data_IF_857697320362
#
_entry.id   IF_857697320362
#
_cell.length_a   1.000
_cell.length_b   1.000
_cell.length_c   1.000
_cell.angle_alpha   90.00
_cell.angle_beta   90.00
_cell.angle_gamma   90.00
#
_symmetry.space_group_name_H-M   'P 1'
#
loop_
_entity.id
_entity.type
_entity.pdbx_description
1 polymer ?
#
# COMPACT_ATOMS: atom_id res chain seq x y z
N UNK A 1 -11.99 7.12 15.92
CA UNK A 1 -12.13 6.66 14.48
C UNK A 1 -11.23 7.31 13.93
N UNK A 2 -10.21 6.80 13.14
CA UNK A 2 -9.08 7.30 12.06
C UNK A 2 -9.68 7.15 10.79
N UNK A 3 -10.16 8.49 10.31
CA UNK A 3 -10.82 8.50 8.51
C UNK A 3 -9.92 9.29 7.69
N UNK A 4 -9.97 8.86 6.70
CA UNK A 4 -9.20 9.00 5.41
C UNK A 4 -9.73 10.38 4.75
N UNK A 5 -10.11 11.44 5.83
CA UNK A 5 -11.42 12.43 5.24
C UNK A 5 -10.84 14.04 4.43
N UNK A 6 -8.89 13.60 4.31
CA UNK A 6 -8.09 14.64 3.69
C UNK A 6 -8.43 14.58 1.91
N UNK A 7 -8.82 13.83 1.42
CA UNK A 7 -8.76 13.30 -0.06
C UNK A 7 -9.52 14.54 -0.61
N UNK A 8 -9.06 14.83 -1.56
CA UNK A 8 -9.42 15.86 -2.60
C UNK A 8 -9.14 15.33 -4.25
N UNK A 9 -8.51 14.72 -4.50
CA UNK A 9 -8.53 13.75 -5.88
C UNK A 9 -8.59 12.08 -5.84
N UNK A 10 -9.35 11.74 -4.78
CA UNK A 10 -9.68 10.44 -4.51
C UNK A 10 -11.48 10.30 -3.87
N UNK A 11 -12.20 10.06 -4.59
CA UNK A 11 -13.71 9.54 -3.95
C UNK A 11 -14.37 8.31 -3.97
N UNK A 12 -14.58 7.73 -3.28
CA UNK A 12 -15.29 6.09 -3.28
C UNK A 12 -16.91 7.17 -3.88
N UNK A 13 -17.06 7.14 -4.87
CA UNK A 13 -18.66 7.61 -5.54
C UNK A 13 -19.67 6.77 -5.32
N UNK A 14 -19.52 5.56 -5.60
CA UNK A 14 -20.83 4.39 -5.56
C UNK A 14 -20.01 3.02 -5.51
N UNK A 15 -20.86 1.92 -5.05
CA UNK A 15 -20.50 0.49 -4.83
C UNK A 15 -21.56 -0.49 -5.02
N UNK A 16 -21.61 -1.50 -5.89
CA UNK A 16 -22.67 -2.43 -5.86
C UNK A 16 -22.62 -3.22 -6.83
N UNK A 17 -22.75 -4.30 -6.23
CA UNK A 17 -22.86 -5.80 -7.19
C UNK A 17 -21.22 -6.16 -7.64
N UNK A 18 -20.97 -6.36 -6.46
CA UNK A 18 -19.12 -6.73 -6.49
C UNK A 18 -18.14 -5.78 -7.28
N UNK A 19 -18.88 -4.24 -7.25
CA UNK A 19 -18.01 -3.17 -7.80
C UNK A 19 -17.84 -1.79 -7.56
N UNK A 20 -17.11 -1.15 -7.78
CA UNK A 20 -17.04 0.16 -7.09
C UNK A 20 -17.05 1.41 -7.89
N UNK A 21 -17.16 2.43 -8.38
CA UNK A 21 -17.50 3.69 -8.87
C UNK A 21 -16.64 4.36 -8.28
N UNK A 22 -15.45 5.17 -8.81
CA UNK A 22 -14.18 6.30 -8.38
C UNK A 22 -13.68 6.96 -9.25
N UNK A 23 -13.52 7.73 -8.47
CA UNK A 23 -12.61 8.92 -8.96
C UNK A 23 -11.67 9.13 -8.67
N UNK A 24 -10.62 9.48 -9.55
CA UNK A 24 -9.48 9.50 -9.23
C UNK A 24 -8.59 10.18 -10.18
N UNK A 25 -8.66 11.48 -9.45
CA UNK A 25 -8.11 12.77 -10.06
C UNK A 25 -9.36 13.33 -11.09
N UNK A 26 -9.34 13.96 -12.18
CA UNK A 26 -10.00 13.44 -13.41
C UNK A 26 -10.98 12.69 -13.95
N UNK A 27 -10.31 11.74 -12.95
CA UNK A 27 -10.90 10.36 -14.18
C UNK A 27 -11.81 9.76 -13.36
N UNK A 28 -12.81 8.79 -13.67
CA UNK A 28 -14.06 7.89 -13.15
C UNK A 28 -13.22 6.92 -13.88
N UNK A 29 -13.43 5.92 -12.38
CA UNK A 29 -12.79 4.06 -12.80
C UNK A 29 -13.81 3.41 -12.39
N UNK A 30 -14.42 2.11 -13.21
CA UNK A 30 -14.89 0.93 -12.46
C UNK A 30 -13.86 -0.22 -12.28
N UNK A 31 -14.15 -0.58 -10.64
CA UNK A 31 -13.57 -1.75 -10.33
C UNK A 31 -13.82 -2.69 -9.99
N UNK A 32 -13.81 -3.85 -9.90
CA UNK A 32 -13.94 -5.28 -8.99
C UNK A 32 -14.09 -5.06 -7.67
N UNK A 33 -14.65 -5.01 -6.71
CA UNK A 33 -14.65 -5.40 -5.30
C UNK A 33 -15.20 -5.95 -4.54
N UNK A 34 -15.06 -7.52 -4.38
CA UNK A 34 -15.97 -8.63 -4.19
C UNK A 34 -16.90 -8.13 -2.78
N UNK A 35 -15.99 -7.06 -1.75
CA UNK A 35 -16.85 -6.93 -0.20
C UNK A 35 -17.94 -5.87 -0.67
N UNK A 36 -18.31 -5.26 -1.88
CA UNK A 36 -19.37 -4.49 -2.30
C UNK A 36 -20.48 -5.86 -2.20
N UNK A 37 -20.96 -6.00 -1.50
CA UNK A 37 -21.73 -7.06 -2.08
C UNK A 37 -23.48 -6.47 -1.72
N UNK A 38 -23.68 -5.23 -1.56
CA UNK A 38 -25.06 -4.69 -2.21
C UNK A 38 -25.32 -4.70 -3.39
N UNK A 39 -26.78 -4.55 -3.44
CA UNK A 39 -27.35 -4.70 -4.72
C UNK A 39 -28.58 -3.37 -5.03
N UNK A 40 -27.65 -2.41 -4.65
CA UNK A 40 -28.22 -0.85 -4.98
C UNK A 40 -28.46 -0.15 -6.67
N UNK A 41 -29.17 0.59 -6.65
CA UNK A 41 -29.76 0.68 -8.08
C UNK A 41 -28.36 1.37 -8.22
N UNK A 42 -27.70 1.41 -9.89
CA UNK A 42 -26.31 2.11 -10.27
C UNK A 42 -27.12 3.30 -11.07
N UNK A 43 -27.69 4.87 -10.23
CA UNK A 43 -28.58 5.61 -10.75
C UNK A 43 -27.27 6.42 -11.28
N UNK A 44 -25.87 6.38 -11.10
CA UNK A 44 -24.95 7.56 -11.60
C UNK A 44 -24.89 7.21 -12.76
N UNK A 45 -25.02 8.10 -13.55
CA UNK A 45 -24.28 8.07 -14.96
C UNK A 45 -23.39 7.46 -15.54
N UNK A 46 -22.12 7.87 -14.77
CA UNK A 46 -20.83 7.50 -14.40
C UNK A 46 -20.42 5.85 -14.52
N UNK A 47 -21.28 5.53 -13.83
CA UNK A 47 -21.24 3.75 -13.92
C UNK A 47 -21.21 3.22 -15.74
N UNK A 48 -21.70 4.08 -16.43
CA UNK A 48 -22.02 3.61 -17.82
C UNK A 48 -21.06 4.39 -18.52
N UNK A 49 -20.72 6.18 -18.35
CA UNK A 49 -19.74 6.55 -19.13
C UNK A 49 -18.17 7.06 -18.27
N UNK A 50 -17.98 5.84 -17.82
CA UNK A 50 -16.55 5.98 -16.89
C UNK A 50 -15.39 6.23 -17.99
N UNK A 51 -13.88 6.55 -17.28
CA UNK A 51 -13.13 6.95 -18.30
C UNK A 51 -12.31 5.50 -18.21
N UNK A 52 -12.03 4.49 -17.25
CA UNK A 52 -12.15 3.28 -17.66
C UNK A 52 -12.45 2.50 -16.99
N UNK A 53 -12.55 0.78 -17.21
CA UNK A 53 -13.22 -0.11 -16.57
C UNK A 53 -11.99 -1.01 -16.37
N UNK A 54 -11.93 -1.79 -15.45
CA UNK A 54 -11.38 -3.11 -15.17
C UNK A 54 -12.37 -4.28 -15.43
N UNK A 55 -12.20 -5.08 -16.11
CA UNK A 55 -12.78 -6.47 -16.91
C UNK A 55 -12.32 -7.47 -16.16
N UNK A 56 -12.95 -8.58 -15.40
CA UNK A 56 -12.40 -9.85 -15.01
C UNK A 56 -12.73 -11.17 -16.31
N UNK A 57 -11.66 -11.53 -16.53
CA UNK A 57 -11.70 -12.62 -17.34
C UNK A 57 -12.72 -13.76 -16.89
N UNK A 58 -13.19 -15.23 -16.97
CA UNK A 58 -13.66 -16.15 -16.62
C UNK A 58 -12.86 -17.17 -16.39
N UNK A 59 -11.21 -16.77 -16.90
CA UNK A 59 -10.32 -17.90 -16.57
C UNK A 59 -9.08 -17.20 -15.76
N UNK A 60 -9.70 -16.25 -14.72
CA UNK A 60 -8.54 -15.31 -13.96
C UNK A 60 -8.19 -13.89 -14.38
N UNK A 61 -7.56 -13.35 -14.13
CA UNK A 61 -7.13 -12.06 -13.99
C UNK A 61 -8.03 -11.19 -14.67
N UNK A 62 -7.66 -10.68 -15.57
CA UNK A 62 -8.48 -9.78 -16.28
C UNK A 62 -7.74 -8.32 -17.25
N UNK A 63 -8.56 -7.49 -17.43
CA UNK A 63 -7.67 -6.18 -18.52
C UNK A 63 -8.46 -4.77 -17.79
N UNK A 64 -8.09 -4.32 -18.53
CA UNK A 64 -8.50 -2.29 -18.30
C UNK A 64 -8.97 -2.06 -19.60
N UNK A 65 -10.20 -2.03 -19.98
CA UNK A 65 -11.00 -1.05 -21.21
C UNK A 65 -10.53 0.43 -20.73
N UNK A 66 -9.05 0.86 -21.13
CA UNK A 66 -9.05 2.41 -21.09
C UNK A 66 -9.48 3.34 -21.63
N UNK A 67 -10.41 3.51 -22.33
CA UNK A 67 -11.16 3.89 -22.93
C UNK A 67 -10.39 5.75 -23.04
N UNK A 68 -10.47 6.42 -21.94
CA UNK A 68 -10.21 7.81 -21.94
C UNK A 68 -8.87 7.80 -20.85
N UNK A 69 -8.92 7.02 -20.40
CA UNK A 69 -7.60 6.89 -19.25
C UNK A 69 -6.35 7.28 -19.91
N UNK A 70 -5.27 7.99 -19.26
CA UNK A 70 -3.74 8.14 -20.04
C UNK A 70 -3.04 6.95 -19.52
N UNK A 71 -1.77 6.98 -19.67
CA UNK A 71 -0.82 5.83 -18.94
C UNK A 71 -0.55 5.91 -17.78
N UNK A 72 -0.87 7.33 -17.26
CA UNK A 72 -0.33 7.73 -16.33
C UNK A 72 -1.10 9.09 -15.84
N UNK A 73 -1.10 9.36 -14.71
CA UNK A 73 -1.16 10.93 -13.85
C UNK A 73 -1.01 10.80 -12.77
N UNK A 74 -0.96 11.99 -12.01
CA UNK A 74 -0.77 11.72 -10.48
C UNK A 74 -2.04 12.95 -10.04
N UNK A 75 -2.23 11.80 -8.50
CA UNK A 75 -3.12 12.51 -7.56
C UNK A 75 -2.46 13.21 -6.11
N UNK A 76 -2.88 13.79 -5.52
CA UNK A 76 -2.44 14.55 -4.16
C UNK A 76 -3.07 14.02 -3.02
N UNK A 77 -2.29 13.67 -1.85
CA UNK A 77 -2.89 13.63 -0.55
C UNK A 77 -2.48 14.62 0.15
N UNK A 78 -2.57 15.42 0.64
CA UNK A 78 -1.85 16.77 1.40
C UNK A 78 -0.94 17.46 0.74
N UNK A 79 0.21 17.04 1.69
CA UNK A 79 1.90 17.18 1.04
C UNK A 79 2.51 16.36 -0.20
N UNK A 80 1.78 15.31 -0.10
CA UNK A 80 2.00 13.77 -1.14
C UNK A 80 1.29 13.66 -2.59
N UNK A 81 2.19 13.38 -3.13
CA UNK A 81 1.95 13.29 -4.58
C UNK A 81 2.05 11.60 -5.37
N UNK A 82 0.66 11.12 -5.83
CA UNK A 82 1.73 9.80 -6.36
C UNK A 82 0.69 9.66 -7.65
N UNK A 83 1.90 8.94 -8.48
CA UNK A 83 1.54 8.57 -10.09
C UNK A 83 0.48 7.08 -9.54
N UNK A 84 0.18 7.25 -10.52
CA UNK A 84 -1.40 6.18 -10.68
C UNK A 84 -0.71 5.92 -12.35
N UNK A 85 -1.51 4.75 -11.95
CA UNK A 85 -0.98 3.46 -13.29
C UNK A 85 -2.11 2.44 -13.73
N UNK A 86 -2.51 2.41 -14.54
CA UNK A 86 -3.38 1.28 -15.00
C UNK A 86 -2.98 0.00 -15.15
N UNK A 87 -2.78 -0.99 -13.87
CA UNK A 87 -1.75 -2.39 -14.19
C UNK A 87 -2.55 -3.25 -15.02
N UNK A 88 -1.95 -4.54 -15.09
CA UNK A 88 -2.24 -6.09 -15.60
C UNK A 88 -3.05 -6.58 -14.58
N UNK A 89 -3.54 -5.89 -13.40
CA UNK A 89 -4.79 -5.88 -12.59
C UNK A 89 -5.25 -5.14 -12.38
N UNK A 90 -6.74 -5.28 -11.50
CA UNK A 90 -6.98 -4.01 -10.84
C UNK A 90 -6.74 -2.60 -10.32
N UNK A 91 -5.88 -2.97 -9.61
CA UNK A 91 -5.09 -1.95 -9.16
C UNK A 91 -4.32 -1.07 -10.17
N UNK A 92 -4.02 0.23 -9.00
CA UNK A 92 -4.23 1.49 -9.93
C UNK A 92 -2.49 2.07 -9.33
N UNK A 93 -2.08 1.46 -8.18
CA UNK A 93 -0.66 1.59 -7.64
C UNK A 93 -0.89 2.17 -6.39
N UNK A 94 -2.19 2.49 -5.87
CA UNK A 94 -2.76 2.94 -4.41
C UNK A 94 -3.79 2.64 -4.06
N UNK A 95 -3.43 2.49 -2.24
CA UNK A 95 -4.72 2.03 -1.48
C UNK A 95 -4.88 3.25 -0.91
N UNK A 96 -6.02 4.32 -1.73
CA UNK A 96 -6.49 5.25 -0.70
C UNK A 96 -6.82 5.33 0.59
N UNK A 97 -7.59 4.01 1.32
CA UNK A 97 -8.18 3.66 2.32
C UNK A 97 -6.48 3.34 3.76
N UNK A 98 -5.26 3.70 3.19
CA UNK A 98 -4.23 3.44 3.58
C UNK A 98 -3.87 5.06 4.16
N UNK A 99 -4.50 6.05 3.77
CA UNK A 99 -4.28 7.59 4.21
C UNK A 99 -4.47 7.78 5.29
N UNK A 100 -5.23 7.15 6.17
CA UNK A 100 -4.91 7.29 7.44
C UNK A 100 -4.21 6.36 8.13
N UNK A 101 -3.38 5.65 7.49
CA UNK A 101 -2.15 4.94 8.42
C UNK A 101 -1.06 6.22 7.95
N UNK A 102 -1.01 6.84 7.14
CA UNK A 102 -0.09 7.65 6.65
C UNK A 102 0.11 9.33 7.28
N UNK A 103 -1.16 9.33 7.83
CA UNK A 103 -1.46 10.93 8.63
C UNK A 103 -1.22 10.12 9.88
N UNK A 104 -1.28 8.80 10.75
CA UNK A 104 -0.71 8.54 11.90
C UNK A 104 0.95 8.53 11.72
N UNK A 105 1.53 8.01 10.75
CA UNK A 105 2.87 7.32 10.80
C UNK A 105 3.41 9.03 10.70
N UNK A 106 3.17 10.11 9.73
CA UNK A 106 3.36 11.11 9.74
C UNK A 106 3.60 11.94 11.08
N UNK A 107 2.22 12.12 11.88
CA UNK A 107 2.38 12.82 13.33
C UNK A 107 2.98 12.25 14.45
N UNK A 108 3.50 10.98 14.05
CA UNK A 108 4.34 10.04 14.99
C UNK A 108 5.52 10.59 14.73
N UNK A 109 5.89 10.63 13.93
CA UNK A 109 7.57 10.76 13.53
C UNK A 109 7.80 12.46 13.48
N UNK A 110 6.93 12.83 13.30
CA UNK A 110 7.05 14.47 13.36
C UNK A 110 7.21 15.05 14.99
N UNK A 111 6.09 14.08 16.15
CA UNK A 111 5.99 13.93 17.65
C UNK A 111 6.87 13.64 18.30
N UNK A 112 8.00 12.59 17.62
CA UNK A 112 8.81 12.07 18.12
C UNK A 112 9.95 12.41 18.99
N UNK A 113 10.52 13.63 18.40
CA UNK A 113 12.05 14.79 19.23
C UNK A 113 12.86 14.12 18.88
N UNK A 114 12.78 12.76 18.28
CA UNK A 114 14.38 12.42 17.93
C UNK A 114 14.53 11.70 16.17
N UNK A 115 15.60 11.79 16.03
CA UNK A 115 15.24 10.74 14.63
C UNK A 115 15.20 9.27 14.57
N UNK A 116 13.86 9.02 13.62
CA UNK A 116 13.49 7.89 13.17
C UNK A 116 13.66 7.58 12.30
N UNK A 117 14.18 6.02 12.19
CA UNK A 117 14.41 4.65 11.11
C UNK A 117 13.20 3.87 10.68
N UNK A 118 12.98 4.03 9.56
CA UNK A 118 11.75 3.18 9.50
C UNK A 118 11.84 2.03 8.64
N UNK A 119 11.44 0.30 9.12
CA UNK A 119 11.65 -0.29 7.93
C UNK A 119 10.43 -0.39 7.65
N UNK A 120 10.27 -0.45 5.95
CA UNK A 120 8.80 -0.78 5.08
C UNK A 120 9.03 -1.88 4.41
N UNK A 121 8.40 -2.84 5.04
CA UNK A 121 8.24 -4.57 4.82
C UNK A 121 6.85 -4.70 3.97
N UNK A 122 6.95 -5.45 2.24
CA UNK A 122 5.89 -5.61 1.31
C UNK A 122 5.62 -4.17 1.20
N UNK A 123 6.70 -3.38 0.58
CA UNK A 123 6.53 -1.98 0.70
C UNK A 123 5.73 -0.91 -0.55
N UNK A 124 5.51 -2.22 -1.46
CA UNK A 124 5.04 -1.79 -2.99
C UNK A 124 5.02 -0.49 -3.99
N UNK A 125 4.17 0.33 -3.98
CA UNK A 125 4.60 1.46 -4.88
C UNK A 125 4.81 2.52 -3.43
N UNK A 126 5.39 2.13 -2.37
CA UNK A 126 5.83 3.29 -1.71
C UNK A 126 4.94 4.38 -0.75
N UNK A 127 4.13 4.49 -0.77
CA UNK A 127 2.91 5.36 -0.33
C UNK A 127 3.19 5.62 1.28
N UNK A 128 3.36 4.66 1.88
CA UNK A 128 3.86 4.89 3.32
C UNK A 128 5.55 5.30 4.14
N UNK A 129 6.09 4.55 2.67
CA UNK A 129 7.33 5.24 2.67
C UNK A 129 7.45 6.94 2.31
N UNK A 130 6.92 7.07 1.26
CA UNK A 130 7.09 8.69 1.31
C UNK A 130 6.14 9.16 2.18
N UNK A 131 5.13 8.96 2.91
CA UNK A 131 4.24 9.47 3.96
C UNK A 131 5.87 9.34 5.11
N UNK A 132 6.79 8.80 4.96
CA UNK A 132 7.66 8.72 6.58
C UNK A 132 8.62 9.36 6.54
N UNK A 133 8.79 9.39 5.16
CA UNK A 133 10.34 10.78 4.20
C UNK A 133 9.67 12.29 3.86
N UNK A 134 8.12 12.27 3.99
CA UNK A 134 7.97 13.61 3.91
C UNK A 134 7.78 14.12 5.57
N UNK A 135 7.67 13.26 6.38
CA UNK A 135 7.79 13.39 8.09
C UNK A 135 9.11 13.52 8.88
N UNK A 136 10.07 13.44 7.84
CA UNK A 136 11.34 13.52 8.63
C UNK A 136 12.55 12.31 8.51
N UNK A 137 11.86 11.61 8.65
CA UNK A 137 12.33 9.58 8.64
C UNK A 137 13.32 9.62 7.83
N UNK A 138 14.17 8.55 8.07
CA UNK A 138 15.28 7.68 7.47
C UNK A 138 14.29 6.32 7.10
N UNK A 139 14.38 5.71 6.09
CA UNK A 139 13.31 4.77 5.38
C UNK A 139 14.39 3.66 4.85
N UNK A 140 14.10 2.41 4.92
CA UNK A 140 14.31 1.27 4.50
C UNK A 140 12.98 0.62 3.75
N UNK A 141 12.80 0.88 2.52
CA UNK A 141 11.86 0.56 1.71
C UNK A 141 12.18 -0.99 1.11
N UNK A 142 11.47 -2.11 1.60
CA UNK A 142 11.84 -3.43 0.90
C UNK A 142 10.60 -4.09 0.18
N UNK A 143 10.69 -4.54 -0.96
CA UNK A 143 9.67 -5.00 -1.78
C UNK A 143 10.40 -6.14 -2.98
N UNK A 144 9.90 -7.19 -3.03
CA UNK A 144 10.45 -8.50 -3.87
C UNK A 144 10.15 -7.74 -5.68
N UNK A 145 9.09 -7.21 -5.74
CA UNK A 145 8.92 -6.50 -6.92
C UNK A 145 9.63 -5.63 -7.58
N UNK A 146 10.99 -5.46 -8.34
CA UNK A 146 11.62 -4.31 -9.08
C UNK A 146 10.98 -2.77 -9.26
N UNK A 147 9.51 -3.40 -10.11
CA UNK A 147 8.92 -2.76 -10.82
C UNK A 147 8.27 -1.31 -9.89
N UNK A 148 8.20 -2.21 -8.85
CA UNK A 148 7.30 -1.53 -7.57
C UNK A 148 7.89 -0.69 -6.80
N UNK A 149 9.25 -1.22 -6.66
CA UNK A 149 10.60 -0.28 -6.41
C UNK A 149 10.84 0.99 -7.22
N UNK A 150 10.91 0.25 -8.44
CA UNK A 150 10.92 1.95 -9.33
C UNK A 150 10.01 2.61 -9.39
N UNK A 151 8.64 2.33 -9.16
CA UNK A 151 7.72 3.44 -8.84
C UNK A 151 7.41 3.97 -7.89
N UNK A 152 7.68 3.34 -6.39
CA UNK A 152 8.11 3.86 -5.23
C UNK A 152 9.28 5.30 -5.47
N UNK A 153 10.50 5.25 -5.88
CA UNK A 153 11.28 6.03 -6.51
C UNK A 153 10.76 7.62 -7.01
N UNK A 154 9.90 6.83 -8.18
CA UNK A 154 8.41 8.05 -9.31
C UNK A 154 8.10 8.67 -7.93
N UNK A 155 7.48 8.04 -7.25
CA UNK A 155 6.47 8.70 -5.86
C UNK A 155 7.40 9.13 -5.26
N UNK A 156 8.52 9.08 -4.56
CA UNK A 156 9.26 10.17 -3.55
C UNK A 156 9.22 11.07 -4.20
N UNK A 157 10.14 11.30 -5.79
CA UNK A 157 10.39 12.10 -7.01
C UNK A 157 9.08 13.31 -6.86
N UNK A 158 7.90 12.89 -7.69
CA UNK A 158 7.08 13.49 -6.97
C UNK A 158 6.54 14.47 -6.36
N UNK A 159 6.38 13.94 -4.95
CA UNK A 159 6.07 14.03 -3.67
C UNK A 159 7.56 14.84 -3.04
N UNK A 160 8.57 15.38 -4.14
CA UNK A 160 9.50 16.17 -3.52
C UNK A 160 10.57 15.30 -2.54
N UNK A 161 10.67 14.42 -2.10
CA UNK A 161 11.28 13.50 -1.03
C UNK A 161 12.59 12.69 -1.48
N UNK A 162 12.44 12.85 -2.57
CA UNK A 162 13.78 11.54 -3.44
C UNK A 162 15.19 11.67 -2.46
N UNK A 163 15.28 12.69 -2.23
CA UNK A 163 16.68 13.63 -1.52
C UNK A 163 17.09 13.26 -0.27
N UNK A 164 15.62 12.55 0.17
CA UNK A 164 15.91 12.22 1.95
C UNK A 164 16.08 10.98 1.92
N UNK A 165 16.65 10.41 3.02
CA UNK A 165 17.60 9.16 3.35
C UNK A 165 16.73 8.27 3.42
N UNK A 166 16.78 7.39 2.44
CA UNK A 166 16.09 6.45 1.58
C UNK A 166 17.59 5.00 1.01
N UNK A 167 17.18 3.86 1.60
CA UNK A 167 17.44 2.90 0.99
C UNK A 167 16.34 1.86 0.43
N UNK A 168 16.41 1.49 -0.77
CA UNK A 168 15.56 1.08 -1.80
C UNK A 168 16.34 -0.23 -2.00
N UNK A 169 15.13 -1.30 -1.79
CA UNK A 169 15.63 -3.04 -1.50
C UNK A 169 15.03 -3.10 -2.20
N UNK A 170 15.18 -4.16 -3.11
CA UNK A 170 14.60 -5.28 -4.30
C UNK A 170 15.02 -6.59 -3.42
N UNK A 171 14.05 -7.24 -2.51
CA UNK A 171 14.53 -8.33 -1.94
C UNK A 171 12.96 -9.12 -1.54
N UNK A 172 13.13 -10.81 -0.86
CA UNK A 172 11.97 -11.16 -0.32
C UNK A 172 12.56 -10.52 1.27
N UNK A 173 11.18 -10.14 1.41
CA UNK A 173 10.78 -9.31 2.87
C UNK A 173 11.78 -10.59 4.34
N UNK A 174 11.47 -11.56 4.06
CA UNK A 174 12.40 -12.41 5.23
C UNK A 174 13.43 -12.75 5.11
N UNK A 175 14.40 -12.91 3.96
CA UNK A 175 15.61 -13.23 3.54
C UNK A 175 16.29 -12.07 4.16
N UNK A 176 15.85 -10.76 3.83
CA UNK A 176 16.08 -9.59 4.24
C UNK A 176 16.61 -8.79 6.04
N UNK A 177 15.02 -9.10 6.24
CA UNK A 177 15.04 -9.22 7.95
C UNK A 177 15.80 -10.07 8.47
N UNK A 178 16.45 -11.25 8.22
CA UNK A 178 16.96 -12.37 8.84
C UNK A 178 18.71 -11.31 8.29
N UNK A 179 19.19 -11.20 7.32
CA UNK A 179 20.53 -10.20 7.49
C UNK A 179 21.10 -9.24 7.76
N UNK A 180 19.30 -8.11 8.40
CA UNK A 180 19.33 -6.56 9.28
C UNK A 180 20.03 -7.76 10.52
N UNK A 181 19.12 -8.65 11.26
CA UNK A 181 19.04 -9.52 12.54
C UNK A 181 20.77 -9.52 12.54
N UNK A 182 21.50 -10.74 11.19
CA UNK A 182 22.78 -11.00 11.39
C UNK A 182 23.66 -9.37 11.83
N UNK A 183 23.54 -8.23 10.42
CA UNK A 183 24.13 -6.53 10.97
C UNK A 183 23.75 -6.58 12.03
N UNK A 184 23.26 -6.76 12.90
CA UNK A 184 22.86 -5.58 14.46
C UNK A 184 21.97 -4.72 14.03
N UNK A 185 20.98 -4.65 12.90
CA UNK A 185 20.73 -3.40 12.48
C UNK A 185 19.22 -3.12 13.39
N UNK A 186 18.55 -2.13 13.55
CA UNK A 186 17.94 -1.73 14.76
C UNK A 186 16.74 -0.40 13.54
N UNK A 187 15.79 -0.60 14.21
CA UNK A 187 14.74 0.47 13.22
C UNK A 187 13.86 0.89 14.35
N UNK A 188 13.29 2.00 14.83
CA UNK A 188 12.34 2.20 15.18
C UNK A 188 10.97 2.29 15.17
N UNK A 189 10.73 2.16 13.76
CA UNK A 189 9.29 1.88 13.34
C UNK A 189 9.45 0.46 12.04
N UNK A 190 8.25 -0.39 12.48
CA UNK A 190 7.95 -1.04 11.04
C UNK A 190 6.93 -1.06 10.42
N UNK A 191 6.36 -0.85 9.23
CA UNK A 191 5.17 -0.83 8.71
C UNK A 191 5.26 -2.19 7.61
N UNK A 192 4.11 -2.90 7.39
CA UNK A 192 4.27 -4.06 6.67
C UNK A 192 2.74 -4.56 6.34
N UNK A 193 2.84 -4.88 5.67
CA UNK A 193 1.35 -4.83 4.54
C UNK A 193 1.35 -6.33 3.84
N UNK A 194 1.68 -7.27 4.01
CA UNK A 194 1.55 -8.60 3.87
C UNK A 194 0.86 -9.01 2.60
N UNK A 195 1.14 -9.43 1.60
CA UNK A 195 -0.49 -10.25 0.88
C UNK A 195 -0.62 -11.50 1.55
N UNK A 196 -2.24 -11.57 1.10
CA UNK A 196 -2.56 -12.55 1.79
C UNK A 196 -2.02 -14.28 0.96
N UNK A 197 -1.81 -14.12 -0.36
CA UNK A 197 -1.12 -14.90 -0.86
C UNK A 197 -0.45 -14.35 -1.92
N UNK A 198 1.34 -15.46 -2.12
CA UNK A 198 2.23 -14.65 -3.09
C UNK A 198 3.40 -15.93 -3.00
N UNK A 199 3.84 -15.97 -4.18
CA UNK A 199 4.72 -16.67 -4.36
C UNK A 199 6.57 -15.85 -4.53
N UNK A 200 7.50 -16.18 -3.82
CA UNK A 200 8.77 -15.87 -4.04
C UNK A 200 9.70 -15.86 -5.14
N UNK A 201 10.68 -15.48 -5.52
CA UNK A 201 11.48 -15.50 -6.87
C UNK A 201 11.89 -17.11 -6.78
N UNK A 202 11.63 -17.62 -5.45
CA UNK A 202 12.63 -19.63 -5.49
C UNK A 202 11.28 -19.71 -5.51
N UNK A 203 10.11 -19.58 -5.87
CA UNK A 203 9.07 -20.73 -6.12
C UNK A 203 8.21 -20.68 -4.12
N UNK A 204 8.79 -20.08 -3.34
CA UNK A 204 8.38 -20.19 -2.32
C UNK A 204 7.11 -19.53 -1.94
N UNK A 205 6.11 -20.23 -1.42
CA UNK A 205 4.52 -20.09 -0.99
C UNK A 205 4.47 -19.06 0.30
N UNK A 206 4.18 -17.76 -0.07
CA UNK A 206 3.57 -17.34 1.37
C UNK A 206 2.26 -17.41 0.99
N UNK A 207 1.52 -17.97 2.45
CA UNK A 207 0.10 -17.35 2.67
C UNK A 207 0.02 -17.14 4.26
N UNK A 208 -0.61 -15.62 4.25
CA UNK A 208 -0.65 -14.97 5.01
C UNK A 208 -1.04 -15.77 6.58
N UNK A 209 -2.16 -16.42 6.82
CA UNK A 209 -2.72 -17.52 7.68
C UNK A 209 -1.96 -18.07 8.20
N UNK A 210 -0.39 -18.73 7.35
CA UNK A 210 0.67 -20.10 7.95
C UNK A 210 1.82 -18.80 8.31
N UNK A 211 1.76 -17.69 8.02
CA UNK A 211 3.16 -17.41 7.75
C UNK A 211 3.37 -16.04 8.47
N UNK A 212 2.33 -15.10 8.67
CA UNK A 212 2.61 -14.00 9.80
C UNK A 212 2.56 -14.06 10.78
N UNK A 213 2.73 -15.32 11.43
CA UNK A 213 3.22 -15.24 13.06
C UNK A 213 4.38 -15.15 13.10
N UNK A 214 5.36 -16.23 12.47
CA UNK A 214 6.80 -16.13 12.20
C UNK A 214 7.60 -15.04 11.78
N UNK A 215 6.52 -14.44 11.08
CA UNK A 215 7.12 -13.25 10.40
C UNK A 215 7.16 -11.97 11.15
N UNK A 216 6.11 -11.77 11.79
CA UNK A 216 6.09 -10.97 12.77
C UNK A 216 7.12 -11.23 14.00
N UNK A 217 7.33 -12.60 14.61
CA UNK A 217 8.25 -12.48 15.38
C UNK A 217 9.51 -13.16 15.18
N UNK A 218 9.62 -12.66 13.85
CA UNK A 218 11.29 -12.81 13.00
C UNK A 218 11.61 -11.16 13.05
N UNK A 219 10.41 -10.10 13.01
CA UNK A 219 10.61 -8.59 12.34
C UNK A 219 10.72 -7.96 13.83
N UNK A 220 10.33 -8.21 15.10
CA UNK A 220 10.52 -8.11 16.30
C UNK A 220 11.99 -8.11 16.72
N UNK A 221 13.01 -8.52 15.61
CA UNK A 221 14.54 -9.16 16.13
C UNK A 221 14.72 -7.33 15.49
N UNK A 222 14.28 -6.90 14.84
CA UNK A 222 14.72 -5.78 14.22
C UNK A 222 14.40 -4.68 14.74
N UNK A 223 13.39 -4.30 16.01
CA UNK A 223 13.12 -3.14 16.52
C UNK A 223 13.95 -3.01 17.56
N UNK A 224 14.09 -1.53 17.54
CA UNK A 224 15.33 -0.63 18.56
C UNK A 224 14.47 -0.64 19.58
N UNK A 225 15.55 -0.65 21.42
CA UNK A 225 14.83 -0.65 22.44
C UNK A 225 14.02 0.01 23.07
N UNK A 226 13.86 1.67 22.09
CA UNK A 226 12.67 2.44 22.10
C UNK A 226 11.73 2.66 20.87
N UNK A 227 11.25 1.20 20.45
CA UNK A 227 10.42 1.85 19.23
C UNK A 227 8.97 2.93 19.17
N UNK A 228 9.01 3.39 18.51
CA UNK A 228 7.55 4.35 18.43
C UNK A 228 6.31 3.46 17.64
N UNK A 229 6.63 2.84 16.85
CA UNK A 229 5.19 2.07 16.05
C UNK A 229 5.57 0.71 15.28
N UNK A 230 4.27 -0.24 15.68
CA UNK A 230 4.46 -1.18 14.13
C UNK A 230 2.95 -0.88 14.06
N UNK A 231 3.36 -0.92 12.56
CA UNK A 231 2.05 -1.34 12.07
C UNK A 231 2.36 -2.76 11.04
N UNK A 232 0.48 -3.35 11.45
CA UNK A 232 0.65 -4.84 10.18
C UNK A 232 -0.72 -4.13 9.54
N UNK A 233 -0.61 -4.17 8.27
CA UNK A 233 -2.33 -4.09 7.68
C UNK A 233 -2.60 -5.75 7.26
N UNK A 234 -3.80 -5.61 7.11
CA UNK A 234 -4.35 -7.22 6.39
C UNK A 234 -5.94 -6.75 5.85
N UNK A 235 -6.04 -7.54 4.69
CA UNK A 235 -7.04 -7.69 3.82
C UNK A 235 -8.24 -8.77 4.06
N UNK A 236 -7.29 -9.68 5.34
CA UNK A 236 -8.49 -10.71 5.47
C UNK A 236 -8.67 -10.96 7.02
N UNK A 237 -10.03 -11.05 6.90
CA UNK A 237 -10.37 -11.79 8.83
C UNK A 237 -9.57 -12.14 9.34
N UNK A 238 -8.60 -13.16 9.18
CA UNK A 238 -7.88 -14.41 9.80
C UNK A 238 -7.60 -13.64 11.12
N UNK A 239 -7.20 -12.28 11.30
CA UNK A 239 -6.57 -12.19 12.85
C UNK A 239 -7.70 -11.69 13.40
N UNK A 240 -8.81 -11.86 13.20
CA UNK A 240 -10.17 -11.48 14.08
C UNK A 240 -10.20 -13.33 14.65
N UNK A 241 -10.74 -14.27 14.14
CA UNK A 241 -10.96 -15.92 14.38
C UNK A 241 -9.73 -16.32 15.35
N UNK A 242 -8.85 -16.13 15.36
CA UNK A 242 -7.70 -16.32 16.20
C UNK A 242 -7.94 -16.05 17.70
N UNK A 243 -8.20 -15.22 18.09
CA UNK A 243 -8.54 -14.50 19.59
C UNK A 243 -10.08 -15.05 19.94
N UNK A 244 -10.49 -15.61 19.47
CA UNK A 244 -11.76 -15.97 19.88
C UNK A 244 -11.94 -17.30 20.55
N UNK A 245 -10.75 -17.87 20.97
CA UNK A 245 -10.74 -19.11 21.48
C UNK A 245 -10.25 -19.75 22.66
#
# INVERSE_FOLDING_TARGET
MWVSDKWRDFELLDCSRGEKLERWGDYTVVRPDPQAIWDTPRNDRRWRQCDGRYERSSSGGGSWDRGRLPQSWQIGYGELTFNIKPMSFKHTGLFPEQASNWDYIMRKIRSAGREISVLNLFAYTGAATVAALAAGASVCHVDAAKGMVTWAKENAASSGVADRPVRWIVDDCAKFVEREIRRGRRYDAIIMDPPSYGRGPGGEVWKLEDSLWDFVSLTAGVLSDDPLFVIINSYTCLLYTSRCV
#
